data_IF_181777469922
#
_entry.id   IF_181777469922
#
_cell.length_a   1.000
_cell.length_b   1.000
_cell.length_c   1.000
_cell.angle_alpha   90.00
_cell.angle_beta   90.00
_cell.angle_gamma   90.00
#
_symmetry.space_group_name_H-M   'P 1'
#
loop_
_entity.id
_entity.type
_entity.pdbx_description
1 polymer ?
#
# COMPACT_ATOMS: atom_id res chain seq x y z
N UNK A 1 36.72 70.98 -56.46
CA UNK A 1 38.30 70.25 -56.44
C UNK A 1 38.27 69.66 -55.38
N UNK A 2 38.60 68.38 -55.44
CA UNK A 2 39.07 67.60 -54.53
C UNK A 2 38.42 67.04 -53.01
N UNK A 3 37.83 66.30 -53.15
CA UNK A 3 37.59 65.14 -52.03
C UNK A 3 38.77 64.28 -51.24
N UNK A 4 38.63 64.61 -49.98
CA UNK A 4 39.12 63.87 -48.95
C UNK A 4 38.21 62.93 -48.12
N UNK A 5 38.25 61.80 -48.02
CA UNK A 5 37.31 60.04 -47.82
C UNK A 5 38.05 60.13 -46.17
N UNK A 6 37.89 60.01 -45.77
CA UNK A 6 38.59 59.49 -44.18
C UNK A 6 37.64 58.10 -43.60
N UNK A 7 38.33 57.26 -43.44
CA UNK A 7 37.92 55.94 -43.34
C UNK A 7 37.52 55.70 -41.85
N UNK A 8 36.65 55.92 -40.97
CA UNK A 8 36.60 55.34 -39.95
C UNK A 8 36.75 53.66 -39.99
N UNK A 9 37.73 53.07 -38.85
CA UNK A 9 37.54 51.61 -38.87
C UNK A 9 36.74 50.71 -37.43
N UNK A 10 35.84 50.18 -37.44
CA UNK A 10 35.09 50.13 -36.01
C UNK A 10 35.48 48.58 -35.91
N UNK A 11 36.93 49.00 -34.41
CA UNK A 11 36.53 47.34 -34.09
C UNK A 11 35.24 46.91 -33.26
N UNK A 12 34.74 45.63 -33.72
CA UNK A 12 34.51 45.10 -33.25
C UNK A 12 34.84 44.16 -32.06
N UNK A 13 34.39 44.16 -30.30
CA UNK A 13 34.54 43.90 -29.74
C UNK A 13 33.83 43.00 -28.92
N UNK A 14 34.09 41.58 -29.78
CA UNK A 14 33.48 39.98 -29.19
C UNK A 14 33.71 39.81 -27.96
N UNK A 15 32.27 40.14 -27.04
CA UNK A 15 32.06 40.04 -25.90
C UNK A 15 31.89 38.33 -26.15
N UNK A 16 32.57 37.10 -25.68
CA UNK A 16 32.68 35.65 -25.29
C UNK A 16 31.33 35.18 -23.90
N UNK A 17 30.27 35.56 -23.84
CA UNK A 17 29.39 34.94 -23.04
C UNK A 17 29.47 33.77 -22.94
N UNK A 18 30.48 33.50 -21.68
CA UNK A 18 30.55 31.73 -21.38
C UNK A 18 29.78 31.93 -20.30
N UNK A 19 27.88 31.18 -20.81
CA UNK A 19 27.21 31.11 -20.25
C UNK A 19 27.30 29.46 -19.47
N UNK A 20 27.83 29.76 -17.94
CA UNK A 20 28.05 28.70 -17.00
C UNK A 20 26.58 27.99 -17.04
N UNK A 21 26.60 26.82 -17.85
CA UNK A 21 25.48 26.27 -17.80
C UNK A 21 25.36 25.15 -16.48
N UNK A 22 24.72 25.79 -15.18
CA UNK A 22 24.63 24.87 -14.18
C UNK A 22 23.60 23.79 -14.00
N UNK A 23 24.42 22.37 -14.45
CA UNK A 23 24.13 21.34 -14.63
C UNK A 23 23.62 21.11 -13.06
N UNK A 24 22.23 21.89 -12.91
CA UNK A 24 21.69 21.04 -11.41
C UNK A 24 21.92 19.39 -12.02
N UNK A 25 22.48 18.69 -11.03
CA UNK A 25 22.14 17.09 -11.03
C UNK A 25 20.96 17.05 -10.67
N UNK A 26 20.26 16.63 -11.48
CA UNK A 26 18.73 16.01 -10.74
C UNK A 26 19.16 14.96 -9.48
N UNK A 27 18.76 15.19 -8.63
CA UNK A 27 18.97 14.36 -7.56
C UNK A 27 18.04 13.13 -7.73
N UNK A 28 19.07 12.37 -7.66
CA UNK A 28 18.55 10.67 -7.69
C UNK A 28 17.50 10.31 -6.85
N UNK A 29 15.93 10.35 -7.44
CA UNK A 29 14.58 9.48 -6.44
C UNK A 29 14.92 8.52 -5.80
N UNK A 30 15.02 8.22 -4.50
CA UNK A 30 14.77 7.03 -3.44
C UNK A 30 13.97 5.81 -4.34
N UNK A 31 13.42 6.07 -4.97
CA UNK A 31 12.45 4.98 -6.18
C UNK A 31 12.66 5.09 -7.31
N UNK A 32 13.24 3.94 -8.08
CA UNK A 32 13.18 4.18 -9.78
C UNK A 32 12.56 3.39 -10.39
N UNK A 33 11.84 4.03 -10.87
CA UNK A 33 10.70 3.39 -11.85
C UNK A 33 11.55 2.28 -12.84
N UNK A 34 11.32 0.99 -12.82
CA UNK A 34 12.38 0.02 -13.66
C UNK A 34 11.31 -0.87 -14.26
N UNK A 35 10.11 -1.05 -14.06
CA UNK A 35 9.32 -1.84 -15.18
C UNK A 35 7.98 -0.73 -15.44
N UNK A 36 6.63 -1.01 -15.95
CA UNK A 36 5.52 -0.71 -16.40
C UNK A 36 4.91 -2.17 -17.14
N UNK A 37 4.07 -2.91 -15.78
CA UNK A 37 3.20 -4.38 -16.62
C UNK A 37 2.07 -3.65 -17.03
N UNK A 38 1.53 -3.49 -18.22
CA UNK A 38 0.40 -3.31 -18.26
C UNK A 38 -0.84 -4.59 -18.31
N UNK A 39 -2.36 -4.40 -17.67
CA UNK A 39 -3.01 -4.86 -17.18
C UNK A 39 -4.20 -4.52 -17.85
N UNK A 40 -4.58 -5.06 -19.79
CA UNK A 40 -5.02 -4.64 -20.50
C UNK A 40 -6.73 -5.02 -19.88
N UNK A 41 -7.77 -3.80 -20.07
CA UNK A 41 -9.09 -4.74 -19.49
C UNK A 41 -9.26 -4.90 -18.35
N UNK A 42 -8.57 -4.26 -17.37
CA UNK A 42 -8.76 -3.89 -15.94
C UNK A 42 -9.16 -2.67 -16.00
N UNK A 43 -10.32 -2.34 -15.06
CA UNK A 43 -10.78 -1.09 -15.15
C UNK A 43 -11.45 -0.64 -13.93
N UNK A 44 -11.42 0.57 -13.10
CA UNK A 44 -11.94 0.94 -12.39
C UNK A 44 -11.36 0.70 -10.83
N UNK A 45 -11.53 0.38 -9.75
CA UNK A 45 -10.50 0.18 -8.62
C UNK A 45 -9.52 -0.72 -8.70
N UNK A 46 -8.31 -0.46 -8.08
CA UNK A 46 -7.24 -1.40 -7.84
C UNK A 46 -7.16 -1.41 -6.17
N UNK A 47 -7.03 -2.83 -5.73
CA UNK A 47 -7.12 -2.84 -3.95
C UNK A 47 -5.72 -3.10 -3.52
N UNK A 48 -5.66 -4.32 -2.57
CA UNK A 48 -4.90 -4.52 -2.17
C UNK A 48 -3.83 -5.86 -3.12
N UNK A 49 -2.36 -6.17 -2.63
CA UNK A 49 -1.64 -6.80 -3.48
C UNK A 49 -1.28 -8.48 -2.29
N UNK A 50 -1.03 -9.35 -3.30
CA UNK A 50 -0.31 -10.63 -2.59
C UNK A 50 0.76 -10.82 -3.26
N UNK A 51 2.22 -11.56 -2.80
CA UNK A 51 3.02 -12.15 -3.56
C UNK A 51 3.31 -13.69 -2.96
N UNK A 52 3.45 -14.35 -4.07
CA UNK A 52 4.64 -15.50 -4.24
C UNK A 52 5.91 -15.51 -4.94
N UNK A 53 7.12 -15.19 -3.55
CA UNK A 53 8.12 -14.80 -3.45
C UNK A 53 8.80 -16.10 -4.44
N UNK A 54 8.32 -17.43 -4.04
CA UNK A 54 8.88 -18.57 -5.12
C UNK A 54 8.38 -18.66 -6.41
N UNK A 55 7.47 -18.38 -6.57
CA UNK A 55 7.09 -18.39 -7.84
C UNK A 55 6.88 -17.50 -8.56
N UNK A 56 7.51 -16.37 -7.95
CA UNK A 56 7.60 -14.67 -8.73
C UNK A 56 6.58 -14.78 -8.99
N UNK A 57 5.62 -14.76 -8.36
CA UNK A 57 3.90 -14.36 -8.85
C UNK A 57 3.32 -13.13 -7.89
N UNK A 58 2.90 -12.13 -8.56
CA UNK A 58 2.19 -11.18 -7.77
C UNK A 58 0.42 -11.56 -8.32
N UNK A 59 0.04 -10.93 -7.10
CA UNK A 59 -1.71 -11.07 -7.33
C UNK A 59 -2.01 -9.67 -6.68
N UNK A 60 -3.07 -8.77 -7.69
CA UNK A 60 -3.52 -7.54 -7.23
C UNK A 60 -5.40 -7.92 -7.66
N UNK A 61 -5.70 -7.43 -6.73
CA UNK A 61 -7.63 -7.78 -6.61
C UNK A 61 -7.51 -6.34 -7.27
N UNK A 62 -8.51 -6.55 -8.26
CA UNK A 62 -9.60 -5.28 -9.06
C UNK A 62 -10.98 -5.49 -8.64
N UNK A 63 -11.58 -4.46 -8.54
CA UNK A 63 -12.82 -4.25 -7.89
C UNK A 63 -13.81 -3.02 -8.65
N UNK A 64 -14.84 -3.42 -8.92
CA UNK A 64 -15.47 -2.21 -9.15
C UNK A 64 -17.46 -3.13 -9.61
N UNK A 65 -18.11 -1.70 -10.04
CA UNK A 65 -19.08 -2.19 -10.85
C UNK A 65 -19.29 -3.17 -11.64
N UNK A 66 -18.49 -3.07 -12.84
CA UNK A 66 -18.27 -3.77 -13.72
C UNK A 66 -17.09 -5.18 -13.84
N UNK A 67 -16.07 -5.03 -12.61
CA UNK A 67 -14.89 -6.12 -12.67
C UNK A 67 -14.54 -6.12 -10.96
N UNK A 68 -14.83 -7.61 -10.73
CA UNK A 68 -14.21 -8.12 -9.84
C UNK A 68 -13.70 -9.34 -10.43
N UNK A 69 -12.04 -9.52 -9.95
CA UNK A 69 -11.59 -10.09 -10.46
C UNK A 69 -9.71 -10.07 -9.14
N UNK A 70 -9.17 -11.43 -9.23
CA UNK A 70 -7.77 -11.34 -8.94
C UNK A 70 -7.01 -11.06 -9.95
N UNK A 71 -6.20 -10.31 -10.65
CA UNK A 71 -5.24 -10.20 -11.70
C UNK A 71 -3.83 -11.13 -10.75
N UNK A 72 -3.30 -12.29 -12.01
CA UNK A 72 -1.91 -12.81 -11.86
C UNK A 72 -0.86 -12.38 -12.71
N UNK A 73 0.26 -11.70 -12.08
CA UNK A 73 1.03 -11.35 -12.87
C UNK A 73 2.60 -12.32 -12.58
N UNK A 74 3.09 -12.95 -13.68
CA UNK A 74 4.44 -13.18 -13.63
C UNK A 74 5.06 -12.08 -13.53
N UNK A 75 6.22 -12.13 -12.69
CA UNK A 75 6.72 -11.09 -12.28
C UNK A 75 8.41 -11.28 -13.08
N UNK A 76 8.39 -12.62 -13.71
CA UNK A 76 9.83 -13.25 -14.54
C UNK A 76 9.71 -12.29 -15.84
N UNK A 77 8.65 -12.74 -15.91
CA UNK A 77 7.62 -12.81 -17.44
C UNK A 77 7.42 -10.99 -17.59
N UNK A 78 6.94 -10.29 -16.97
CA UNK A 78 6.22 -9.15 -17.00
C UNK A 78 5.48 -8.91 -17.21
N UNK A 79 4.71 -9.47 -16.60
CA UNK A 79 3.02 -10.10 -17.76
C UNK A 79 1.88 -10.36 -16.77
N UNK A 80 0.44 -10.21 -17.31
CA UNK A 80 -0.26 -10.38 -16.59
C UNK A 80 -0.53 -11.58 -17.65
N UNK A 81 -0.95 -12.99 -16.78
CA UNK A 81 -0.67 -14.39 -17.02
C UNK A 81 -2.39 -15.23 -17.06
N UNK A 82 -3.32 -14.75 -15.98
CA UNK A 82 -4.24 -14.89 -15.58
C UNK A 82 -5.08 -14.06 -14.66
N UNK A 83 -6.49 -14.12 -14.87
CA UNK A 83 -7.50 -13.69 -14.35
C UNK A 83 -8.54 -14.07 -13.35
N UNK A 84 -8.45 -14.02 -12.00
CA UNK A 84 -9.55 -15.44 -11.12
C UNK A 84 -10.93 -14.42 -11.13
N UNK A 85 -11.85 -15.11 -12.04
CA UNK A 85 -13.03 -14.65 -11.71
C UNK A 85 -13.78 -14.94 -11.01
N UNK A 86 -15.12 -14.63 -10.51
CA UNK A 86 -15.88 -15.30 -9.69
C UNK A 86 -15.70 -14.30 -8.36
N UNK A 87 -15.10 -13.18 -8.23
CA UNK A 87 -15.09 -12.53 -7.10
C UNK A 87 -16.22 -11.63 -6.41
N UNK A 88 -16.34 -11.00 -5.16
CA UNK A 88 -17.26 -10.20 -4.76
C UNK A 88 -16.72 -9.17 -4.22
N UNK A 89 -16.09 -8.04 -4.57
CA UNK A 89 -15.00 -6.93 -3.57
C UNK A 89 -14.02 -7.77 -3.34
N UNK A 90 -13.06 -8.02 -4.23
CA UNK A 90 -11.81 -8.12 -3.77
C UNK A 90 -11.07 -7.03 -3.40
N UNK A 91 -10.59 -7.88 -2.57
CA UNK A 91 -9.52 -6.62 -1.46
C UNK A 91 -8.51 -6.93 -0.96
N UNK A 92 -8.15 -7.71 0.47
CA UNK A 92 -7.33 -8.64 0.54
C UNK A 92 -6.63 -9.83 -0.12
N UNK A 93 -5.67 -9.86 -0.52
CA UNK A 93 -4.81 -11.09 -1.02
C UNK A 93 -3.53 -11.61 -0.53
N UNK A 94 -3.81 -12.78 0.14
CA UNK A 94 -2.39 -13.33 0.46
C UNK A 94 -1.84 -14.78 -0.26
N UNK A 95 -1.20 -15.30 -0.64
CA UNK A 95 -0.81 -16.40 -0.97
C UNK A 95 0.24 -17.39 0.41
N UNK A 96 -0.63 -18.44 0.48
CA UNK A 96 0.49 -19.10 1.44
C UNK A 96 1.32 -20.26 0.94
N UNK A 97 2.58 -19.87 1.31
CA UNK A 97 3.83 -21.08 0.59
C UNK A 97 3.28 -22.68 1.27
N UNK A 98 2.90 -22.39 2.28
CA UNK A 98 2.90 -23.75 3.10
C UNK A 98 1.96 -24.60 2.52
N UNK A 99 0.78 -24.17 1.89
CA UNK A 99 -0.35 -25.02 1.75
C UNK A 99 -0.68 -24.56 0.19
N UNK A 100 -0.10 -23.78 -0.36
CA UNK A 100 0.26 -23.30 -2.01
C UNK A 100 -0.79 -22.77 -2.44
N UNK A 101 -2.15 -22.16 -1.37
CA UNK A 101 -3.11 -21.97 -1.77
C UNK A 101 -2.72 -20.25 -1.80
N UNK A 102 -4.03 -19.63 -2.51
CA UNK A 102 -4.50 -18.10 -2.67
C UNK A 102 -5.99 -18.02 -1.58
N UNK A 103 -5.29 -17.08 -0.77
CA UNK A 103 -6.64 -16.69 -0.17
C UNK A 103 -6.91 -14.91 -0.16
N UNK A 104 -8.58 -15.29 -0.65
CA UNK A 104 -8.50 -13.88 -1.22
C UNK A 104 -10.22 -13.87 -0.36
N UNK A 105 -9.84 -12.19 0.26
CA UNK A 105 -10.78 -11.17 0.86
C UNK A 105 -11.76 -10.75 0.33
N UNK A 106 -12.98 -10.73 0.33
CA UNK A 106 -13.99 -10.53 -0.53
C UNK A 106 -15.37 -9.74 0.38
N UNK A 107 -15.34 -8.21 0.05
CA UNK A 107 -15.90 -7.46 0.93
C UNK A 107 -17.59 -7.73 0.94
N UNK A 108 -18.02 -8.46 -0.23
CA UNK A 108 -19.37 -8.49 -0.66
C UNK A 108 -19.83 -7.71 -1.00
N UNK A 109 -21.16 -7.32 -1.88
CA UNK A 109 -22.05 -6.33 -2.14
C UNK A 109 -20.70 -5.70 -3.68
N UNK A 110 -21.18 -4.18 -3.71
CA UNK A 110 -20.89 -4.05 -5.00
C UNK A 110 -19.41 -2.87 -4.48
N UNK A 111 -18.47 -2.15 -5.07
CA UNK A 111 -17.17 -1.44 -5.25
C UNK A 111 -17.79 -0.40 -4.05
N UNK A 112 -18.97 0.73 -3.62
CA UNK A 112 -19.24 1.39 -2.90
C UNK A 112 -19.95 0.38 -1.73
N UNK A 113 -20.51 -0.46 -1.82
CA UNK A 113 -21.93 -0.97 -0.86
C UNK A 113 -20.95 -1.86 0.32
N UNK A 114 -21.38 -1.52 1.36
CA UNK A 114 -20.87 -2.64 2.76
C UNK A 114 -22.26 -3.20 3.07
N UNK A 115 -21.84 -4.91 2.85
CA UNK A 115 -22.95 -6.06 2.92
C UNK A 115 -22.30 -7.07 4.15
N UNK A 116 -23.34 -7.98 4.25
CA UNK A 116 -22.70 -8.67 5.36
C UNK A 116 -22.46 -9.95 4.92
N UNK A 117 -22.46 -10.46 3.45
CA UNK A 117 -21.63 -11.38 2.36
C UNK A 117 -20.48 -11.51 2.29
N UNK A 118 -19.76 -10.95 3.22
CA UNK A 118 -18.24 -11.16 3.03
C UNK A 118 -17.53 -12.48 3.30
N UNK A 119 -16.37 -13.02 2.14
CA UNK A 119 -15.86 -14.21 2.58
C UNK A 119 -14.60 -14.20 2.04
N UNK A 120 -13.83 -15.24 2.71
CA UNK A 120 -12.68 -15.06 2.36
C UNK A 120 -12.81 -16.59 1.57
N UNK A 121 -12.22 -16.44 -0.28
CA UNK A 121 -12.46 -17.67 -1.10
C UNK A 121 -10.75 -17.90 -1.22
N UNK A 122 -10.95 -19.54 -1.33
CA UNK A 122 -9.35 -20.10 -1.14
C UNK A 122 -9.38 -20.90 -2.50
N UNK A 123 -8.00 -20.58 -3.38
CA UNK A 123 -7.98 -21.08 -4.62
C UNK A 123 -6.89 -21.73 -4.65
N UNK A 124 -6.71 -23.32 -5.30
CA UNK A 124 -5.24 -23.84 -5.50
C UNK A 124 -4.38 -22.60 -5.89
N UNK A 125 -3.12 -22.57 -5.46
CA UNK A 125 -2.26 -21.78 -6.13
C UNK A 125 -1.48 -21.65 -7.58
N UNK A 126 -1.97 -23.52 -8.55
CA UNK A 126 -1.17 -23.59 -9.07
C UNK A 126 -2.50 -23.24 -10.43
N UNK A 127 -3.76 -23.57 -10.38
CA UNK A 127 -4.89 -23.98 -11.19
C UNK A 127 -5.69 -22.76 -11.12
N UNK A 128 -5.73 -21.95 -9.97
CA UNK A 128 -6.60 -21.11 -9.66
C UNK A 128 -8.55 -21.57 -9.23
N UNK A 129 -8.10 -22.90 -9.28
CA UNK A 129 -9.66 -23.46 -9.09
C UNK A 129 -10.02 -22.99 -7.22
N UNK A 130 -11.29 -22.45 -7.53
CA UNK A 130 -12.01 -22.67 -6.46
C UNK A 130 -11.95 -23.47 -5.09
N UNK A 131 -11.31 -24.01 -3.78
CA UNK A 131 -11.47 -24.86 -3.40
C UNK A 131 -12.42 -25.06 -2.32
N UNK A 132 -12.85 -23.34 -1.12
CA UNK A 132 -13.33 -23.12 -0.37
C UNK A 132 -14.13 -21.80 -0.46
N UNK A 133 -14.99 -21.54 0.57
CA UNK A 133 -15.16 -20.07 0.35
C UNK A 133 -15.92 -20.22 1.70
N UNK A 134 -15.01 -19.32 2.18
CA UNK A 134 -15.32 -19.19 3.93
C UNK A 134 -16.73 -17.74 4.69
N UNK A 135 -17.60 -17.66 4.67
CA UNK A 135 -18.75 -17.04 5.22
C UNK A 135 -17.72 -15.89 6.58
N UNK A 136 -17.60 -14.87 6.46
CA UNK A 136 -16.58 -14.08 7.62
C UNK A 136 -17.33 -12.96 7.97
N UNK A 137 -18.51 -12.56 6.99
CA UNK A 137 -19.27 -11.62 7.79
C UNK A 137 -19.32 -9.99 6.75
N UNK A 138 -19.40 -9.05 7.45
CA UNK A 138 -18.72 -7.34 6.46
C UNK A 138 -18.12 -6.98 6.42
N UNK A 139 -17.95 -6.74 5.12
CA UNK A 139 -16.67 -6.34 4.33
C UNK A 139 -15.38 -6.78 4.30
N UNK A 140 -15.13 -7.74 4.55
CA UNK A 140 -13.96 -8.39 4.40
C UNK A 140 -12.81 -7.92 3.78
N UNK A 141 -11.97 -6.88 4.58
CA UNK A 141 -10.93 -6.42 3.77
C UNK A 141 -9.38 -6.43 3.84
N UNK A 142 -8.76 -5.99 4.68
CA UNK A 142 -7.38 -6.04 4.87
C UNK A 142 -6.95 -7.41 5.73
N UNK A 143 -6.10 -7.82 4.99
CA UNK A 143 -5.60 -9.55 5.49
C UNK A 143 -3.97 -9.31 5.66
N UNK A 144 -3.46 -10.05 6.93
CA UNK A 144 -2.27 -10.14 7.60
C UNK A 144 -1.92 -11.50 7.99
N UNK A 145 -0.76 -12.12 7.81
CA UNK A 145 -0.69 -13.51 8.68
C UNK A 145 0.31 -13.24 9.45
N UNK A 146 0.34 -14.47 10.38
CA UNK A 146 1.53 -14.44 11.53
C UNK A 146 2.20 -15.57 11.16
N UNK A 147 3.77 -15.67 10.61
CA UNK A 147 4.65 -16.59 10.21
C UNK A 147 4.25 -17.32 11.31
N UNK A 148 4.56 -17.14 12.33
CA UNK A 148 4.60 -18.23 13.67
C UNK A 148 3.73 -19.24 13.40
N UNK A 149 2.50 -18.54 13.66
CA UNK A 149 1.60 -19.49 14.06
C UNK A 149 0.37 -19.79 12.25
N UNK A 150 1.21 -19.14 11.53
CA UNK A 150 0.37 -19.49 9.99
C UNK A 150 -1.22 -19.13 10.34
N UNK A 151 -1.44 -18.18 10.95
CA UNK A 151 -3.14 -17.48 10.95
C UNK A 151 -3.01 -16.54 9.96
N UNK A 152 -4.10 -16.38 9.17
CA UNK A 152 -4.22 -15.66 8.66
C UNK A 152 -5.17 -14.28 9.36
N UNK A 153 -5.52 -13.43 9.67
CA UNK A 153 -6.22 -12.39 9.95
C UNK A 153 -6.80 -11.27 8.84
N UNK A 154 -8.61 -11.48 9.10
CA UNK A 154 -9.12 -11.17 8.27
C UNK A 154 -9.54 -9.74 8.97
N UNK A 155 -9.82 -8.48 8.49
CA UNK A 155 -10.14 -7.38 8.97
C UNK A 155 -11.81 -7.39 8.90
N UNK A 156 -12.82 -7.59 9.48
CA UNK A 156 -13.76 -7.54 8.74
C UNK A 156 -15.22 -6.72 10.04
N UNK A 157 -16.32 -5.42 9.20
CA UNK A 157 -16.89 -5.32 10.05
C UNK A 157 -17.04 -3.39 9.46
N UNK A 158 -18.03 -3.01 10.29
CA UNK A 158 -18.49 -1.51 10.00
C UNK A 158 -17.73 -0.44 11.20
N UNK A 159 -18.15 0.93 10.59
CA UNK A 159 -17.93 2.07 12.17
C UNK A 159 -18.80 1.41 13.15
N UNK A 160 -19.28 0.46 13.65
CA UNK A 160 -20.08 0.60 14.67
C UNK A 160 -19.18 -1.06 15.52
N UNK A 161 -18.88 -1.74 14.78
CA UNK A 161 -18.49 -3.38 15.76
C UNK A 161 -17.69 -3.83 14.33
N UNK A 162 -16.95 -4.92 14.53
CA UNK A 162 -15.84 -5.49 13.70
C UNK A 162 -15.46 -6.44 14.79
N UNK A 163 -14.45 -7.25 13.76
CA UNK A 163 -13.65 -8.47 14.17
C UNK A 163 -12.64 -8.86 13.46
N UNK A 164 -11.44 -9.52 13.57
CA UNK A 164 -10.60 -10.08 12.93
C UNK A 164 -10.82 -11.31 13.36
N UNK A 165 -10.90 -11.97 12.11
CA UNK A 165 -11.26 -13.34 11.69
C UNK A 165 -10.07 -13.80 12.04
N UNK A 166 -9.57 -15.25 12.17
CA UNK A 166 -8.45 -15.95 12.25
C UNK A 166 -8.90 -17.12 11.16
N UNK A 167 -7.91 -17.49 10.86
CA UNK A 167 -8.15 -18.45 9.05
C UNK A 167 -6.42 -19.29 9.67
N UNK A 168 -7.00 -20.49 9.98
CA UNK A 168 -5.49 -21.42 9.21
C UNK A 168 -4.91 -21.75 8.31
N UNK A 169 -3.71 -20.79 7.59
CA UNK A 169 -3.70 -21.33 6.83
C UNK A 169 -3.19 -23.02 5.62
N UNK A 170 -2.97 -23.39 6.89
CA UNK A 170 -2.67 -24.85 6.78
C UNK A 170 -4.14 -25.86 5.89
N UNK A 171 -4.46 -25.48 6.70
CA UNK A 171 -6.02 -26.43 6.53
C UNK A 171 -7.14 -25.57 6.09
N UNK A 172 -7.27 -24.01 6.12
CA UNK A 172 -8.11 -23.57 4.90
C UNK A 172 -9.38 -23.26 6.09
N UNK A 173 -9.36 -23.46 7.28
CA UNK A 173 -10.89 -23.32 8.19
C UNK A 173 -10.59 -22.19 9.10
N UNK A 174 -11.31 -21.75 8.95
CA UNK A 174 -12.06 -20.85 10.48
C UNK A 174 -11.63 -21.12 11.71
N UNK A 175 -10.90 -20.35 12.60
CA UNK A 175 -10.54 -21.22 13.74
C UNK A 175 -10.79 -20.36 14.97
N UNK A 176 -11.38 -19.29 14.78
CA UNK A 176 -11.56 -18.29 15.53
C UNK A 176 -12.00 -17.04 15.28
N UNK A 177 -12.16 -15.79 15.65
CA UNK A 177 -12.52 -14.37 15.73
C UNK A 177 -11.88 -13.76 17.27
N UNK A 178 -11.50 -12.61 16.78
CA UNK A 178 -10.88 -11.58 18.12
C UNK A 178 -11.95 -10.21 17.55
N UNK A 179 -13.13 -9.90 18.51
CA UNK A 179 -13.97 -9.14 18.42
C UNK A 179 -12.88 -7.69 18.52
N UNK A 180 -13.01 -6.62 17.95
CA UNK A 180 -12.97 -5.30 18.06
C UNK A 180 -14.00 -4.03 18.20
N UNK A 181 -13.70 -3.47 18.35
CA UNK A 181 -14.62 -1.88 18.72
C UNK A 181 -15.27 -1.40 17.84
N UNK A 182 -14.72 -1.17 16.29
CA UNK A 182 -15.04 -1.10 15.21
C UNK A 182 -14.54 -2.43 14.21
N UNK A 183 -14.72 -2.26 12.56
CA UNK A 183 -14.31 -2.80 11.58
C UNK A 183 -12.12 -2.26 12.03
N UNK A 184 -11.64 -3.37 12.00
CA UNK A 184 -9.85 -3.35 11.99
C UNK A 184 -9.90 -3.46 10.43
N UNK A 185 -9.05 -2.49 9.72
CA UNK A 185 -8.06 -2.58 8.80
C UNK A 185 -6.56 -2.22 9.26
N UNK A 186 -5.63 -1.98 8.35
CA UNK A 186 -4.18 -1.55 8.68
C UNK A 186 -3.64 -2.60 9.42
N UNK A 187 -3.95 -4.22 9.40
CA UNK A 187 -3.34 -5.01 10.19
C UNK A 187 -1.98 -5.16 10.54
N UNK A 188 -1.43 -4.93 11.70
CA UNK A 188 -0.11 -5.10 11.79
C UNK A 188 0.37 -5.78 12.90
N UNK A 189 1.19 -6.97 12.65
CA UNK A 189 1.20 -8.22 13.22
C UNK A 189 2.74 -8.15 13.83
N UNK A 190 2.82 -7.92 15.50
CA UNK A 190 4.51 -8.27 16.31
C UNK A 190 5.02 -9.55 15.82
N UNK A 191 6.06 -9.72 15.86
CA UNK A 191 6.82 -10.69 15.53
C UNK A 191 7.18 -11.31 16.64
N UNK A 192 7.56 -10.25 17.59
CA UNK A 192 8.50 -10.48 18.98
C UNK A 192 7.66 -10.68 20.19
N UNK A 193 6.55 -10.29 19.91
CA UNK A 193 5.07 -10.11 20.67
C UNK A 193 4.25 -10.53 20.10
N UNK A 194 2.97 -10.34 21.47
CA UNK A 194 1.32 -11.00 21.16
C UNK A 194 0.95 -9.91 20.24
N UNK A 195 1.30 -8.93 20.41
CA UNK A 195 0.25 -7.77 20.17
C UNK A 195 -0.11 -7.86 18.60
N UNK A 196 -1.42 -7.53 18.35
CA UNK A 196 -1.50 -6.83 16.82
C UNK A 196 -2.12 -5.22 16.73
N UNK A 197 -1.73 -4.67 16.11
CA UNK A 197 -2.07 -3.42 15.74
C UNK A 197 -3.01 -3.50 14.79
N UNK A 198 -4.14 -2.63 15.42
CA UNK A 198 -5.07 -2.18 13.98
C UNK A 198 -5.46 -0.96 13.77
N UNK A 199 -5.84 -0.08 12.98
CA UNK A 199 -6.85 1.04 12.72
C UNK A 199 -8.35 0.49 13.15
N UNK A 200 -9.07 0.97 13.43
CA UNK A 200 -10.59 1.17 13.91
C UNK A 200 -11.25 2.02 12.84
N UNK A 201 -12.25 1.49 12.00
CA UNK A 201 -12.67 2.52 11.00
C UNK A 201 -13.72 3.27 11.75
N UNK A 202 -13.54 4.42 10.91
CA UNK A 202 -14.19 5.61 10.91
C UNK A 202 -14.16 6.45 12.24
N UNK A 203 -12.95 5.82 12.83
CA UNK A 203 -12.21 6.56 13.99
C UNK A 203 -10.77 7.03 13.79
N UNK A 204 -10.55 7.96 14.44
CA UNK A 204 -8.81 7.95 13.90
C UNK A 204 -8.16 7.11 15.07
N UNK A 205 -8.93 6.23 15.82
CA UNK A 205 -8.41 5.66 16.99
C UNK A 205 -6.79 4.01 16.63
N UNK A 206 -6.55 3.83 17.23
CA UNK A 206 -5.47 2.51 17.12
C UNK A 206 -6.25 1.49 18.06
N UNK A 207 -6.72 0.30 17.69
CA UNK A 207 -6.65 -0.65 18.32
C UNK A 207 -5.68 -1.84 18.77
N UNK A 208 -5.32 -1.70 19.90
CA UNK A 208 -4.38 -3.09 20.33
C UNK A 208 -4.92 -4.42 21.04
N UNK A 209 -4.58 -5.27 19.78
CA UNK A 209 -5.26 -6.39 20.51
C UNK A 209 -4.49 -7.89 21.06
N UNK A 210 -4.63 -8.25 21.50
CA UNK A 210 -3.54 -9.57 22.60
C UNK A 210 -4.06 -10.49 21.32
N UNK A 211 -3.39 -11.24 20.77
CA UNK A 211 -4.03 -12.59 19.65
C UNK A 211 -3.75 -13.98 20.44
N UNK A 212 -2.89 -13.71 21.60
CA UNK A 212 -2.81 -14.95 22.33
C UNK A 212 -4.46 -15.07 23.54
N UNK A 213 -4.59 -13.76 23.74
CA UNK A 213 -6.10 -13.79 25.15
C UNK A 213 -6.78 -13.91 23.91
N UNK A 214 -6.65 -13.38 22.72
CA UNK A 214 -7.83 -12.93 21.53
C UNK A 214 -8.73 -12.05 21.81
N UNK A 215 -8.31 -10.99 22.32
CA UNK A 215 -9.13 -9.49 23.27
C UNK A 215 -7.98 -8.69 22.60
N UNK A 216 -9.02 -7.39 22.32
CA UNK A 216 -8.66 -5.83 22.20
C UNK A 216 -8.06 -5.16 23.72
N UNK A 217 -6.82 -5.38 24.06
CA UNK A 217 -6.63 -5.20 25.52
C UNK A 217 -6.41 -3.50 25.51
N UNK A 218 -6.21 -2.61 23.77
CA UNK A 218 -6.18 -1.24 24.33
C UNK A 218 -7.13 -0.59 22.93
N UNK A 219 -7.34 0.64 23.29
CA UNK A 219 -7.61 1.69 22.37
C UNK A 219 -6.76 3.18 22.28
N UNK A 220 -5.79 3.08 21.27
CA UNK A 220 -4.74 4.25 21.27
C UNK A 220 -5.25 5.67 20.47
N UNK A 221 -5.79 6.73 21.34
CA UNK A 221 -6.21 7.54 20.76
C UNK A 221 -5.11 8.27 19.52
N UNK A 222 -5.77 8.94 18.30
CA UNK A 222 -4.46 9.48 17.59
C UNK A 222 -5.10 10.95 17.30
N UNK A 223 -3.98 11.54 17.56
CA UNK A 223 -4.13 13.09 17.34
C UNK A 223 -3.95 14.03 15.78
N UNK A 224 -4.56 14.87 15.57
CA UNK A 224 -4.03 15.22 14.38
C UNK A 224 -4.73 14.57 12.99
N UNK A 225 -5.69 13.64 13.21
CA UNK A 225 -6.40 12.94 12.04
C UNK A 225 -7.89 12.91 12.35
N UNK A 226 -8.66 12.99 11.42
CA UNK A 226 -9.79 12.06 11.83
C UNK A 226 -9.79 11.06 11.30
N UNK A 227 -9.09 10.36 10.43
CA UNK A 227 -9.52 8.70 10.39
C UNK A 227 -7.67 8.33 10.06
N UNK A 228 -7.30 7.55 10.48
CA UNK A 228 -6.61 6.12 10.53
C UNK A 228 -6.43 5.39 9.19
N UNK A 229 -5.08 5.17 8.57
CA UNK A 229 -5.60 3.84 7.93
C UNK A 229 -4.26 2.88 7.51
N UNK A 230 -3.40 3.20 6.70
CA UNK A 230 -2.81 1.98 6.76
C UNK A 230 -1.58 2.11 8.38
N UNK A 231 -1.33 1.15 8.58
CA UNK A 231 -0.08 0.78 9.47
C UNK A 231 1.05 -0.26 8.85
N UNK A 232 2.51 0.03 9.10
CA UNK A 232 3.88 -0.48 9.30
C UNK A 232 4.37 -0.35 10.73
N UNK A 233 5.66 -1.52 11.33
CA UNK A 233 6.24 -1.72 11.84
C UNK A 233 7.64 -1.89 12.14
N UNK A 234 8.16 -0.92 12.55
CA UNK A 234 9.97 -0.83 13.19
C UNK A 234 9.79 -1.67 14.73
N UNK A 235 9.96 -2.94 14.68
CA UNK A 235 10.06 -2.93 15.73
C UNK A 235 11.14 -3.44 16.66
N UNK A 236 12.07 -3.10 15.82
CA UNK A 236 13.94 -2.90 16.03
C UNK A 236 14.03 -1.90 17.34
N UNK A 237 13.08 -0.80 16.75
CA UNK A 237 13.22 0.81 17.91
C UNK A 237 11.94 0.93 18.40
N UNK A 238 10.71 -0.16 18.14
CA UNK A 238 9.80 0.40 18.60
C UNK A 238 8.81 1.16 18.78
N UNK A 239 8.27 1.35 16.80
CA UNK A 239 7.83 2.39 16.28
C UNK A 239 6.97 1.88 15.52
N UNK A 240 5.66 2.24 15.87
CA UNK A 240 4.92 2.17 14.55
C UNK A 240 3.76 3.36 13.87
N UNK A 241 4.27 2.85 12.45
CA UNK A 241 3.56 4.10 11.43
C UNK A 241 2.29 4.47 11.20
N UNK A 242 1.92 4.99 11.21
CA UNK A 242 0.64 5.46 11.18
C UNK A 242 -0.01 6.40 9.81
N UNK A 243 -1.13 5.84 9.20
CA UNK A 243 -1.33 7.02 7.58
C UNK A 243 -2.80 7.54 8.38
N UNK A 244 -2.91 9.21 7.80
CA UNK A 244 -4.27 9.64 7.70
C UNK A 244 -4.54 10.03 6.20
N UNK A 245 -5.86 10.24 5.60
CA UNK A 245 -5.53 10.77 4.58
C UNK A 245 -6.63 12.58 4.59
N UNK A 246 -6.92 12.65 5.74
CA UNK A 246 -7.43 14.00 6.45
C UNK A 246 -7.00 14.41 7.45
N UNK A 247 -5.76 15.41 8.07
CA UNK A 247 -5.49 15.84 6.87
C UNK A 247 -4.04 14.61 6.21
N UNK A 248 -3.70 14.39 5.17
CA UNK A 248 -2.47 13.63 4.73
C UNK A 248 -1.51 13.41 5.31
N UNK A 249 -1.30 12.44 6.24
CA UNK A 249 0.23 12.58 7.45
C UNK A 249 0.45 11.30 7.33
N UNK A 250 1.74 11.06 7.66
CA UNK A 250 2.41 10.45 8.32
C UNK A 250 2.44 10.25 10.13
N UNK A 251 2.01 9.33 10.56
CA UNK A 251 2.08 9.57 12.04
C UNK A 251 2.98 8.27 12.47
N UNK A 252 3.96 9.24 13.65
CA UNK A 252 5.03 7.76 14.32
C UNK A 252 4.35 8.24 15.89
N UNK A 253 4.19 6.34 16.21
CA UNK A 253 3.63 6.27 17.75
C UNK A 253 4.87 5.25 18.23
N UNK A 254 5.15 5.20 19.54
CA UNK A 254 5.98 4.34 20.38
C UNK A 254 4.77 3.50 20.13
N UNK A 255 5.38 2.44 19.67
CA UNK A 255 4.40 0.59 19.78
C UNK A 255 4.26 -0.26 20.94
N UNK A 256 4.76 0.47 21.97
CA UNK A 256 5.06 0.28 23.61
C UNK A 256 3.78 0.54 23.92
N UNK A 257 3.95 2.41 23.92
CA UNK A 257 2.98 2.96 24.85
C UNK A 257 1.97 3.48 24.05
N UNK A 258 1.84 3.57 22.74
CA UNK A 258 0.91 4.18 21.96
C UNK A 258 1.23 5.52 21.99
N UNK A 259 2.33 6.30 22.49
CA UNK A 259 2.56 7.73 22.68
C UNK A 259 2.73 8.12 21.18
N UNK A 260 2.25 9.59 20.64
CA UNK A 260 2.62 9.84 19.68
C UNK A 260 3.55 10.70 19.82
N UNK A 261 4.55 10.48 18.69
CA UNK A 261 6.07 10.78 18.85
C UNK A 261 6.14 12.40 17.76
N UNK A 262 5.63 12.15 16.74
CA UNK A 262 6.16 13.34 15.56
C UNK A 262 5.19 12.35 14.43
N UNK A 263 4.76 13.85 13.88
CA UNK A 263 4.12 13.77 12.24
C UNK A 263 4.65 14.77 11.14
N UNK A 264 4.80 13.66 9.92
CA UNK A 264 4.72 14.76 8.80
C UNK A 264 3.65 14.66 7.84
N UNK A 265 4.35 15.49 6.91
CA UNK A 265 3.00 15.84 5.94
C UNK A 265 3.40 14.52 4.66
N UNK A 266 2.22 13.89 4.40
CA UNK A 266 2.30 13.21 3.45
C UNK A 266 1.68 13.54 2.25
N UNK A 267 1.33 12.36 1.19
CA UNK A 267 0.47 11.93 -0.36
C UNK A 267 -1.07 12.32 -0.15
N UNK A 268 -1.94 12.52 -0.91
CA UNK A 268 -3.61 12.43 -0.50
C UNK A 268 -3.30 11.05 -1.04
N UNK A 269 -4.43 10.53 0.16
CA UNK A 269 -5.16 9.26 -0.22
C UNK A 269 -4.36 8.47 -0.11
N UNK A 270 -3.76 8.28 0.90
CA UNK A 270 -3.15 6.83 1.30
C UNK A 270 -3.23 5.66 1.97
N UNK A 271 -3.24 4.85 0.78
CA UNK A 271 -3.93 3.16 1.06
C UNK A 271 -2.86 2.24 2.26
N UNK A 272 -1.97 2.29 1.35
CA UNK A 272 -0.78 1.31 2.06
C UNK A 272 0.75 2.22 2.70
N UNK A 273 1.55 1.57 3.80
CA UNK A 273 2.68 2.36 4.03
C UNK A 273 3.17 0.57 4.38
N UNK A 274 4.56 1.33 4.20
CA UNK A 274 5.46 -0.31 4.04
C UNK A 274 6.75 0.48 5.03
N UNK A 275 7.48 -0.40 5.69
CA UNK A 275 8.88 -0.12 6.33
C UNK A 275 9.85 -0.78 5.81
N UNK A 276 11.24 -0.18 5.00
CA UNK A 276 12.08 -1.25 4.62
C UNK A 276 13.21 -1.02 5.40
N UNK A 277 13.59 -1.79 6.26
CA UNK A 277 14.36 -1.89 7.57
C UNK A 277 15.65 -1.95 7.31
N UNK A 278 15.93 -2.07 5.68
CA UNK A 278 17.35 -2.19 5.09
C UNK A 278 17.61 -0.79 4.50
N UNK A 279 17.40 0.12 4.62
CA UNK A 279 17.21 1.30 3.93
C UNK A 279 17.04 2.26 5.12
N UNK A 280 15.99 1.71 6.18
CA UNK A 280 15.40 2.30 6.86
C UNK A 280 14.58 3.68 6.04
N UNK A 281 13.81 3.24 5.64
CA UNK A 281 13.19 4.00 4.90
C UNK A 281 11.65 3.75 4.52
N UNK A 282 10.53 4.45 5.00
CA UNK A 282 9.19 4.77 4.87
C UNK A 282 8.34 4.93 3.28
N UNK A 283 7.53 3.94 2.63
CA UNK A 283 6.78 4.50 1.44
C UNK A 283 5.78 4.13 1.74
N UNK A 284 4.89 5.28 1.83
CA UNK A 284 3.57 5.60 1.49
C UNK A 284 2.93 5.87 0.26
N UNK A 285 1.90 4.56 0.02
CA UNK A 285 1.92 5.32 -1.36
C UNK A 285 0.13 5.55 -1.75
N UNK A 286 -0.22 6.96 -2.40
CA UNK A 286 -1.52 7.62 -2.43
C UNK A 286 -1.91 8.19 -3.48
N UNK A 287 -2.72 8.45 -3.75
CA UNK A 287 -3.56 8.87 -5.56
C UNK A 287 -5.12 8.86 -5.20
N UNK A 288 -5.58 8.98 -4.02
CA UNK A 288 -7.27 9.35 -3.89
C UNK A 288 -7.61 10.70 -3.56
N UNK A 289 -8.58 11.36 -3.72
CA UNK A 289 -9.27 12.47 -2.73
C UNK A 289 -9.49 12.28 -1.48
N UNK A 290 -9.73 13.12 -0.74
CA UNK A 290 -10.12 13.50 0.93
C UNK A 290 -11.74 12.38 1.09
N UNK A 291 -12.16 12.20 0.07
CA UNK A 291 -13.54 10.98 -0.20
C UNK A 291 -12.81 9.52 0.06
N UNK A 292 -11.82 9.54 -0.67
CA UNK A 292 -11.18 7.89 -1.03
C UNK A 292 -12.29 7.30 -2.56
N UNK A 293 -12.70 8.53 -2.84
CA UNK A 293 -13.70 7.87 -4.02
C UNK A 293 -12.94 8.53 -5.31
N UNK A 294 -12.92 9.88 -5.26
CA UNK A 294 -12.31 10.58 -6.63
C UNK A 294 -10.61 10.33 -6.65
N UNK A 295 -9.94 9.85 -8.02
CA UNK A 295 -8.56 9.53 -7.97
C UNK A 295 -8.16 11.15 -8.98
N UNK A 296 -7.12 11.15 -7.80
CA UNK A 296 -6.36 11.97 -7.80
C UNK A 296 -4.86 11.74 -8.46
N UNK A 297 -3.88 12.83 -8.76
CA UNK A 297 -2.84 12.15 -9.04
C UNK A 297 -1.94 11.57 -7.71
N UNK A 298 -1.21 10.54 -8.31
CA UNK A 298 -0.52 9.78 -7.57
C UNK A 298 0.61 10.06 -7.33
N UNK A 299 1.09 9.81 -6.21
CA UNK A 299 3.03 9.77 -5.21
C UNK A 299 2.76 8.25 -4.37
N UNK A 300 4.02 8.30 -4.72
CA UNK A 300 4.82 7.70 -3.08
C UNK A 300 5.23 8.46 -2.42
N UNK A 301 5.18 8.93 -0.91
CA UNK A 301 5.91 9.55 0.03
C UNK A 301 7.33 8.49 0.69
N UNK A 302 8.50 8.81 0.47
CA UNK A 302 9.44 8.27 0.89
C UNK A 302 9.71 9.21 1.93
N UNK A 303 9.68 8.38 3.45
CA UNK A 303 10.69 9.20 4.36
C UNK A 303 11.83 8.46 5.16
N UNK A 304 13.03 8.62 5.41
CA UNK A 304 14.03 8.94 5.77
C UNK A 304 13.78 8.70 7.10
N UNK A 305 13.97 7.37 7.99
CA UNK A 305 14.53 7.27 9.61
C UNK A 305 15.81 7.25 9.42
N UNK A 306 16.27 8.64 10.64
CA UNK A 306 17.56 8.84 10.64
C UNK A 306 18.06 8.12 12.18
N UNK A 307 17.00 8.28 12.76
CA UNK A 307 17.25 7.48 14.39
C UNK A 307 15.43 7.22 14.87
N UNK A 308 15.13 6.38 15.67
CA UNK A 308 14.15 6.18 16.28
C UNK A 308 12.76 7.33 16.56
N UNK A 309 13.69 8.45 16.20
CA UNK A 309 12.79 9.51 16.41
C UNK A 309 12.91 10.59 15.47
N UNK A 310 13.36 10.49 14.73
CA UNK A 310 14.17 11.51 13.55
C UNK A 310 13.79 11.14 11.99
N UNK A 311 12.56 11.94 11.46
CA UNK A 311 12.06 11.38 10.02
C UNK A 311 12.21 12.36 9.23
N UNK A 312 12.67 12.61 7.94
CA UNK A 312 12.58 12.82 7.08
C UNK A 312 12.10 12.66 6.01
N UNK A 313 10.81 13.17 5.10
CA UNK A 313 9.89 13.74 3.88
C UNK A 313 11.22 13.76 3.08
N UNK A 314 12.08 12.57 2.42
CA UNK A 314 12.79 12.41 1.20
C UNK A 314 12.60 12.97 -0.41
N UNK A 315 11.36 12.79 -0.03
CA UNK A 315 11.01 12.62 -2.01
C UNK A 315 9.12 12.61 -1.99
N UNK A 316 9.05 12.53 -2.90
CA UNK A 316 7.03 12.53 -3.27
C UNK A 316 7.41 11.68 -5.12
N UNK A 317 7.58 10.94 -4.78
CA UNK A 317 8.09 9.94 -6.45
C UNK A 317 6.35 9.68 -7.11
N UNK A 318 6.16 10.50 -8.17
CA UNK A 318 5.33 10.42 -9.02
C UNK A 318 5.01 8.62 -9.54
N UNK A 319 3.59 8.68 -9.50
CA UNK A 319 3.02 7.06 -9.88
C UNK A 319 2.30 7.74 -10.98
N UNK A 320 0.72 6.60 -10.88
CA UNK A 320 -0.12 7.54 -11.87
C UNK A 320 -1.70 7.58 -11.26
N UNK A 321 -2.67 8.47 -11.74
CA UNK A 321 -3.67 8.95 -11.14
C UNK A 321 -4.27 7.49 -10.43
N UNK A 322 -5.00 7.53 -9.34
CA UNK A 322 -5.32 6.59 -8.71
C UNK A 322 -4.61 5.94 -8.42
N UNK A 323 -3.70 5.64 -7.90
CA UNK A 323 -2.38 4.56 -7.78
C UNK A 323 -2.07 4.85 -6.24
N UNK A 324 -2.72 4.00 -5.30
CA UNK A 324 -3.05 4.12 -3.91
C UNK A 324 -2.20 2.99 -2.86
N UNK A 325 -2.33 1.92 -3.70
CA UNK A 325 -2.20 0.46 -3.06
C UNK A 325 -0.94 -0.30 -3.60
N UNK A 326 -0.43 -1.26 -2.67
CA UNK A 326 1.20 -0.96 -2.65
C UNK A 326 1.83 -2.27 -2.29
N UNK A 327 2.77 -3.07 -2.33
CA UNK A 327 3.62 -3.95 -1.85
C UNK A 327 4.87 -3.54 -1.67
N UNK A 328 5.50 -3.40 -0.48
CA UNK A 328 7.10 -3.84 -0.64
C UNK A 328 7.50 -5.32 -0.27
N UNK A 329 8.71 -5.96 -1.24
CA UNK A 329 8.71 -7.23 -1.51
C UNK A 329 10.72 -7.57 -1.49
N UNK A 330 10.57 -7.02 0.47
CA UNK A 330 11.96 -7.31 0.69
C UNK A 330 12.71 -8.15 -0.09
N UNK A 331 12.54 -9.57 0.17
CA UNK A 331 12.96 -10.54 -0.88
C UNK A 331 13.21 -10.75 -2.45
N UNK A 332 12.61 -9.70 -3.31
CA UNK A 332 12.45 -9.20 -4.27
C UNK A 332 13.54 -7.85 -4.62
N UNK A 333 13.83 -6.56 -3.07
CA UNK A 333 14.24 -5.52 -3.22
C UNK A 333 13.13 -5.18 -4.33
N UNK A 334 11.90 -5.26 -4.54
CA UNK A 334 11.14 -4.02 -5.23
C UNK A 334 9.91 -3.68 -4.60
N UNK A 335 9.65 -2.96 -4.62
CA UNK A 335 8.02 -2.02 -4.28
C UNK A 335 7.04 -1.69 -5.26
N UNK A 336 6.26 -2.58 -5.51
CA UNK A 336 4.80 -2.73 -6.46
C UNK A 336 3.90 -1.86 -6.26
N UNK A 337 3.50 -0.91 -7.26
CA UNK A 337 2.37 0.17 -6.71
C UNK A 337 0.83 -0.39 -7.81
N UNK A 338 -0.15 -0.52 -7.59
CA UNK A 338 -1.40 -0.94 -8.86
C UNK A 338 -1.71 0.15 -8.73
N UNK A 339 -1.54 0.96 -10.38
CA UNK A 339 -2.35 1.79 -11.25
C UNK A 339 -3.41 1.44 -11.54
N UNK A 340 -4.48 2.11 -11.56
CA UNK A 340 -6.18 1.62 -11.84
C UNK A 340 -6.14 1.93 -13.45
N UNK A 341 -6.78 1.42 -14.26
CA UNK A 341 -7.54 2.01 -15.03
C UNK A 341 -8.32 3.40 -15.36
N UNK A 342 -8.04 4.21 -16.11
CA UNK A 342 -8.94 5.49 -16.01
C UNK A 342 -9.26 5.75 -17.98
N UNK A 343 -10.42 6.51 -18.12
CA UNK A 343 -10.16 6.90 -19.85
C UNK A 343 -8.68 7.30 -20.29
N UNK A 344 -8.38 7.71 -19.68
CA UNK A 344 -6.86 8.22 -20.10
C UNK A 344 -5.71 7.89 -20.13
N UNK A 345 -5.84 6.42 -19.14
CA UNK A 345 -4.57 5.51 -18.89
C UNK A 345 -4.89 3.95 -18.80
N UNK A 346 -4.17 2.95 -19.52
CA UNK A 346 -4.44 1.10 -18.82
C UNK A 346 -4.14 1.17 -17.45
N UNK A 347 -4.59 0.75 -16.91
CA UNK A 347 -4.24 -0.18 -15.75
C UNK A 347 -2.61 -0.99 -15.34
N UNK A 348 -2.54 -0.64 -14.74
CA UNK A 348 -0.46 -1.57 -14.80
C UNK A 348 -0.15 -1.69 -13.08
N UNK A 349 0.70 -2.40 -13.20
CA UNK A 349 1.13 -2.29 -12.36
C UNK A 349 2.85 -2.29 -12.20
N UNK A 350 3.21 -0.83 -11.36
CA UNK A 350 4.22 -0.32 -11.65
C UNK A 350 5.28 -0.94 -10.52
N UNK A 351 6.58 -0.94 -11.21
CA UNK A 351 7.56 -1.48 -10.37
C UNK A 351 8.86 -0.49 -10.01
N UNK A 352 8.96 -0.53 -8.70
CA UNK A 352 10.07 0.34 -8.51
C UNK A 352 11.62 -0.44 -7.91
N UNK A 353 12.28 0.08 -7.97
CA UNK A 353 13.42 -0.37 -6.92
C UNK A 353 14.05 0.91 -6.58
N UNK A 354 14.50 0.48 -5.11
CA UNK A 354 14.64 1.31 -4.22
C UNK A 354 16.42 1.87 -4.42
N UNK A 355 17.02 2.88 -4.38
CA UNK A 355 18.25 3.75 -4.49
C UNK A 355 18.68 4.09 -3.51
N UNK A 356 20.05 3.70 -3.17
CA UNK A 356 20.97 3.60 -2.03
C UNK A 356 20.52 5.39 -1.29
#
# INVERSE_FOLDING_TARGET
MRDQCAMLGAIGLLLALTGARNTHAQAKLPLKLVQTIPLPNVHERMDHLGVDIKGQRLFAAALGDKQNTVEVIDLKAGKRVFSIPGQSKPQGVFYSEDSKNLFVANGGGGASIVTADGTVKIFAGDSFKLLDSIPVGIDADQVNVDPATKYLYVGVGDTKSGALVIIDTRTGKKVGEIKTEAGPGGIMIEKSGPRIFVRLRGTPNLGVIDREKREQIATWPVTGTMQSYALALDESHHRLFNTSRNPPLLIVHDSETGKQITQLESVQGIDDVWYDAALKRIYASGGRGPGGDAFVDGFVAVYQQKDADDYQLIAKVPTRTGACTSIWVAGLNRYYVSAPGTEKQEAAILVFEPQP
#
